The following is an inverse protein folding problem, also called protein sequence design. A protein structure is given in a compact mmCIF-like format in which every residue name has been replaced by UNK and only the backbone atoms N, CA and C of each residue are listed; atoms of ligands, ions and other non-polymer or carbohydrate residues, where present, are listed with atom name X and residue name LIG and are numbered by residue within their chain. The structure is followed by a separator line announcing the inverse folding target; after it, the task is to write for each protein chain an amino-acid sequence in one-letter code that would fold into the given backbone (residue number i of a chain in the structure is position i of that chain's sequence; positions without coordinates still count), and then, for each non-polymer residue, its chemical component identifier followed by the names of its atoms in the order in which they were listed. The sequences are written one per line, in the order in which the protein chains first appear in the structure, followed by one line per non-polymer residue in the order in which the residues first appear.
data_IF_385546893115
#
_entry.id   IF_385546893115
#
_cell.length_a   1.000
_cell.length_b   1.000
_cell.length_c   1.000
_cell.angle_alpha   90.00
_cell.angle_beta   90.00
_cell.angle_gamma   90.00
#
_symmetry.space_group_name_H-M   'P 1'
#
loop_
_entity.id
_entity.type
_entity.pdbx_description
1 polymer ?
#
# COMPACT_ATOMS: atom_id res chain seq x y z
N UNK A 1 -9.85 -7.09 5.02
CA UNK A 1 -8.34 -6.38 5.15
C UNK A 1 -8.38 -5.70 3.92
N UNK A 2 -7.51 -4.54 3.94
CA UNK A 2 -7.71 -3.26 2.98
C UNK A 2 -6.09 -3.18 3.58
N UNK A 3 -5.35 -3.19 2.56
CA UNK A 3 -3.52 -2.75 2.52
C UNK A 3 -2.76 -2.04 1.73
N UNK A 4 -2.38 -0.57 2.08
CA UNK A 4 -1.94 0.22 1.39
C UNK A 4 -0.74 0.07 1.08
N UNK A 5 -0.34 -0.59 -0.01
CA UNK A 5 0.84 -1.36 -0.85
C UNK A 5 2.03 -0.11 -0.14
N UNK A 6 1.76 1.61 -0.85
CA UNK A 6 3.20 2.40 -0.36
C UNK A 6 3.46 2.61 1.21
N UNK A 7 2.31 2.21 1.85
CA UNK A 7 2.67 2.99 3.76
C UNK A 7 3.22 1.65 4.03
N UNK A 8 2.44 0.26 3.36
CA UNK A 8 3.50 -1.13 3.91
C UNK A 8 4.77 -0.86 3.15
N UNK A 9 5.26 -0.61 1.95
CA UNK A 9 6.95 -0.48 1.38
C UNK A 9 7.66 0.57 2.17
N UNK A 10 6.92 1.67 2.05
CA UNK A 10 7.87 2.69 2.58
C UNK A 10 8.52 2.38 4.19
N UNK A 11 7.18 2.02 4.89
CA UNK A 11 7.30 2.01 6.38
C UNK A 11 7.84 1.04 7.24
N UNK A 12 7.98 -0.19 6.49
CA UNK A 12 8.69 -1.75 6.68
C UNK A 12 9.36 -2.29 5.60
N UNK A 13 8.69 -2.43 4.84
CA UNK A 13 9.37 -3.32 3.37
C UNK A 13 10.74 -2.68 2.49
N UNK A 14 11.00 -1.57 2.39
CA UNK A 14 12.14 -0.59 2.13
C UNK A 14 13.35 -0.97 2.29
N UNK A 15 13.58 -0.74 3.32
CA UNK A 15 15.12 -1.50 4.25
C UNK A 15 15.30 -2.71 4.55
N UNK A 16 13.97 -3.61 4.10
CA UNK A 16 14.20 -4.98 4.19
C UNK A 16 14.05 -5.61 3.18
N UNK A 17 15.19 -5.72 2.28
CA UNK A 17 15.32 -6.89 1.27
C UNK A 17 15.13 -8.35 1.38
N UNK A 18 14.69 -9.23 2.22
CA UNK A 18 14.60 -10.34 2.52
C UNK A 18 12.91 -10.57 2.86
N UNK A 19 12.35 -9.33 3.22
CA UNK A 19 10.98 -9.11 3.16
C UNK A 19 9.99 -8.52 2.22
N UNK A 20 10.46 -8.61 1.15
CA UNK A 20 9.98 -8.08 -0.05
C UNK A 20 9.16 -9.14 -0.91
N UNK A 21 9.36 -10.30 -0.52
CA UNK A 21 8.72 -11.53 -1.31
C UNK A 21 7.61 -11.95 0.05
N UNK A 22 6.79 -10.83 0.27
CA UNK A 22 5.28 -11.15 1.03
C UNK A 22 4.27 -11.67 0.56
N UNK A 23 3.77 -12.70 1.58
CA UNK A 23 2.73 -13.52 1.59
C UNK A 23 1.41 -12.46 2.46
N UNK A 24 0.97 -11.48 1.52
CA UNK A 24 -0.29 -10.50 2.52
C UNK A 24 -0.87 -11.34 2.88
N UNK A 25 -1.29 -12.46 2.25
CA UNK A 25 -3.00 -13.46 2.79
C UNK A 25 -2.16 -13.90 4.27
N UNK A 26 -1.25 -14.79 4.12
CA UNK A 26 -0.19 -15.29 5.69
C UNK A 26 -0.37 -14.29 6.51
N UNK A 27 0.43 -13.34 6.36
CA UNK A 27 0.66 -12.03 6.73
C UNK A 27 -0.61 -11.29 7.47
N UNK A 28 -1.79 -11.82 6.90
CA UNK A 28 -3.20 -11.54 7.26
C UNK A 28 -3.69 -11.99 8.26
N UNK A 29 -3.71 -13.22 8.13
CA UNK A 29 -3.83 -14.48 8.99
C UNK A 29 -3.20 -14.58 10.13
N UNK A 30 -1.80 -14.14 10.51
CA UNK A 30 -0.85 -14.24 11.79
C UNK A 30 -1.59 -12.62 11.83
N UNK A 31 -1.74 -11.96 11.46
CA UNK A 31 -1.83 -10.71 12.27
C UNK A 31 -3.57 -10.89 13.29
N UNK A 32 -3.81 -11.64 12.53
CA UNK A 32 -5.93 -11.91 13.00
C UNK A 32 -6.09 -13.57 13.52
N UNK A 33 -4.96 -13.84 14.22
CA UNK A 33 -5.94 -15.59 14.54
C UNK A 33 -7.09 -15.63 14.85
N UNK A 34 -7.69 -15.26 15.67
CA UNK A 34 -9.10 -15.03 16.39
C UNK A 34 -10.26 -14.19 15.31
N UNK A 35 -10.09 -14.50 13.72
CA UNK A 35 -10.76 -13.83 12.54
C UNK A 35 -10.68 -14.68 11.36
N UNK A 36 -11.98 -14.98 10.76
CA UNK A 36 -11.91 -15.24 9.64
C UNK A 36 -11.39 -14.38 8.61
N UNK A 37 -10.43 -13.80 8.17
CA UNK A 37 -9.47 -13.42 6.89
C UNK A 37 -10.23 -13.83 5.41
N UNK A 38 -11.60 -13.71 5.59
CA UNK A 38 -12.46 -13.84 3.90
C UNK A 38 -11.68 -12.74 2.81
N UNK A 39 -11.47 -12.02 2.97
CA UNK A 39 -10.82 -10.86 1.89
C UNK A 39 -9.87 -10.13 1.92
N UNK A 40 -8.39 -10.31 1.37
CA UNK A 40 -7.71 -9.00 1.53
C UNK A 40 -7.54 -8.16 0.18
N UNK A 41 -7.40 -7.20 0.10
CA UNK A 41 -7.69 -5.96 -0.81
C UNK A 41 -6.08 -5.22 -0.76
N UNK A 42 -5.31 -5.45 -2.14
CA UNK A 42 -3.94 -4.78 -1.79
C UNK A 42 -4.51 -3.41 -2.70
N UNK A 43 -3.53 -2.38 -2.28
CA UNK A 43 -3.75 -0.96 -3.16
C UNK A 43 -2.31 -0.90 -3.81
N UNK A 44 -1.89 -0.74 -4.50
CA UNK A 44 -0.80 0.21 -5.49
C UNK A 44 -1.13 0.26 -6.46
N UNK A 45 0.31 0.91 -7.01
CA UNK A 45 0.70 1.66 -8.46
C UNK A 45 1.30 0.94 -9.09
N UNK A 46 1.42 0.76 -10.52
CA UNK A 46 2.55 0.19 -11.40
C UNK A 46 3.55 1.09 -11.06
N UNK A 47 4.98 0.90 -10.82
CA UNK A 47 6.13 1.32 -10.49
C UNK A 47 6.55 1.64 -12.62
N UNK A 48 6.71 2.65 -12.86
CA UNK A 48 7.19 3.09 -14.25
C UNK A 48 8.76 2.65 -14.15
N UNK A 49 9.86 2.26 -15.18
CA UNK A 49 10.83 2.24 -15.15
C UNK A 49 11.13 3.61 -15.04
N UNK A 50 10.91 4.64 -15.60
CA UNK A 50 11.05 6.01 -15.21
C UNK A 50 11.18 6.61 -14.04
N UNK A 51 10.58 6.56 -12.98
CA UNK A 51 9.93 6.65 -11.35
C UNK A 51 11.11 6.55 -10.50
N UNK A 52 11.62 5.52 -10.94
CA UNK A 52 12.62 4.95 -9.95
C UNK A 52 14.63 5.00 -10.16
N UNK A 53 14.95 5.17 -8.95
CA UNK A 53 16.42 5.04 -9.64
C UNK A 53 17.06 3.81 -10.18
N UNK A 54 16.75 2.79 -9.68
CA UNK A 54 16.42 1.24 -10.44
C UNK A 54 15.48 0.77 -11.21
N UNK A 55 16.51 0.81 -12.60
CA UNK A 55 15.52 -0.10 -13.45
C UNK A 55 14.78 -1.15 -13.65
N UNK A 56 15.40 -2.52 -12.49
CA UNK A 56 14.63 -3.62 -12.49
C UNK A 56 13.65 -3.33 -11.49
N UNK A 57 13.41 -2.25 -10.75
CA UNK A 57 11.96 -2.19 -9.89
C UNK A 57 10.65 -2.77 -10.38
N UNK A 58 10.27 -1.97 -11.69
CA UNK A 58 9.04 -2.63 -12.52
C UNK A 58 8.79 -4.07 -12.45
N UNK A 59 10.10 -5.25 -12.90
CA UNK A 59 10.01 -6.18 -13.29
C UNK A 59 9.82 -7.17 -12.05
N UNK A 60 10.23 -6.68 -11.05
CA UNK A 60 10.11 -7.46 -9.57
C UNK A 60 8.81 -6.72 -9.09
N UNK A 61 8.57 -5.57 -9.09
CA UNK A 61 6.99 -5.72 -8.89
C UNK A 61 5.86 -6.44 -9.70
N UNK A 62 6.02 -6.46 -10.49
CA UNK A 62 5.43 -7.23 -11.83
C UNK A 62 4.98 -8.97 -10.99
N UNK A 63 6.77 -9.33 -10.99
CA UNK A 63 6.67 -10.39 -10.15
C UNK A 63 6.02 -11.10 -9.30
N UNK A 64 6.27 -10.00 -7.50
CA UNK A 64 5.46 -10.21 -6.82
C UNK A 64 3.33 -9.98 -6.82
N UNK A 65 3.44 -8.93 -8.16
CA UNK A 65 2.13 -8.61 -7.86
C UNK A 65 1.33 -10.07 -9.39
N UNK A 66 1.76 -10.72 -9.88
CA UNK A 66 1.66 -11.86 -10.07
C UNK A 66 1.69 -12.70 -9.35
N UNK A 67 2.70 -12.85 -8.19
CA UNK A 67 2.46 -14.13 -7.28
C UNK A 67 1.14 -13.73 -6.09
N UNK A 68 1.00 -12.58 -6.05
CA UNK A 68 0.08 -12.41 -5.16
C UNK A 68 -1.39 -12.57 -6.06
N UNK A 69 -1.68 -12.35 -7.15
CA UNK A 69 -2.82 -13.28 -8.19
C UNK A 69 -3.20 -14.40 -7.87
N UNK A 70 -1.86 -15.04 -7.86
CA UNK A 70 -2.02 -16.45 -7.89
C UNK A 70 -3.04 -17.06 -6.57
N UNK A 71 -2.88 -16.05 -5.37
CA UNK A 71 -3.54 -16.28 -3.75
C UNK A 71 -5.21 -16.17 -4.52
N UNK A 72 -6.55 -16.58 -4.39
CA UNK A 72 -8.16 -16.92 -4.37
C UNK A 72 -8.38 -15.45 -3.46
N UNK A 73 -8.10 -15.47 -2.56
CA UNK A 73 -8.81 -14.21 -1.25
C UNK A 73 -7.85 -12.89 -1.37
N UNK A 74 -7.02 -12.94 -2.80
CA UNK A 74 -6.13 -11.61 -2.62
C UNK A 74 -6.76 -10.69 -3.76
N UNK A 75 -6.75 -9.33 -3.86
CA UNK A 75 -7.50 -8.80 -5.07
C UNK A 75 -6.44 -7.57 -5.29
N UNK A 76 -5.86 -7.20 -6.25
CA UNK A 76 -5.19 -6.22 -6.37
C UNK A 76 -5.48 -5.02 -7.13
N UNK A 77 -5.41 -3.66 -6.67
CA UNK A 77 -5.90 -2.36 -7.18
C UNK A 77 -4.98 -1.46 -7.16
N UNK A 78 -5.27 -1.35 -8.80
CA UNK A 78 -4.18 -0.23 -8.74
C UNK A 78 -4.30 1.29 -9.16
N UNK A 79 -3.71 2.10 -8.52
CA UNK A 79 -3.74 3.54 -9.14
C UNK A 79 -3.37 3.71 -10.38
N UNK A 80 -3.22 4.64 -10.52
CA UNK A 80 -2.65 5.42 -12.29
C UNK A 80 -1.50 6.47 -11.70
N UNK A 81 -0.08 6.05 -12.47
CA UNK A 81 0.69 7.40 -12.58
C UNK A 81 0.72 8.51 -13.88
N UNK A 82 0.56 9.57 -13.25
CA UNK A 82 0.67 10.51 -14.37
C UNK A 82 2.03 11.24 -14.37
N UNK A 83 2.14 11.34 -15.74
CA UNK A 83 3.72 12.04 -15.70
C UNK A 83 3.56 13.36 -16.47
N UNK A 84 3.52 14.34 -15.96
CA UNK A 84 3.30 15.74 -16.75
C UNK A 84 5.05 16.17 -16.61
N UNK A 85 5.22 17.21 -17.17
CA UNK A 85 6.31 17.90 -17.81
C UNK A 85 5.52 19.37 -17.34
N UNK A 86 6.36 19.87 -16.40
CA UNK A 86 5.56 21.24 -15.68
C UNK A 86 6.87 22.24 -14.94
N UNK A 87 6.42 23.58 -15.63
CA UNK A 87 7.66 24.50 -15.01
C UNK A 87 7.31 24.78 -13.91
N UNK A 88 8.22 24.18 -12.64
CA UNK A 88 8.45 24.60 -10.74
C UNK A 88 9.22 26.20 -10.53
N UNK A 89 9.05 26.25 -9.98
CA UNK A 89 10.40 27.25 -8.94
C UNK A 89 11.66 26.18 -8.91
N UNK A 90 12.30 26.85 -8.81
CA UNK A 90 13.99 26.37 -8.75
C UNK A 90 13.99 26.29 -7.09
N UNK A 91 15.00 25.19 -6.83
CA UNK A 91 15.15 25.35 -5.01
C UNK A 91 16.81 25.11 -4.87
N UNK A 92 17.25 26.46 -4.21
CA UNK A 92 16.32 27.45 -3.49
C UNK A 92 15.75 28.25 -4.60
N UNK A 93 14.31 28.38 -3.91
CA UNK A 93 13.97 29.78 -4.80
C UNK A 93 14.95 31.20 -5.10
N UNK A 94 15.49 31.33 -6.42
CA UNK A 94 15.79 32.40 -7.16
C UNK A 94 15.12 33.39 -7.67
N UNK A 95 15.51 34.22 -7.67
CA UNK A 95 14.76 35.61 -8.80
C UNK A 95 15.74 36.46 -9.22
N UNK A 96 15.27 36.65 -10.72
CA UNK A 96 15.79 37.36 -11.72
C UNK A 96 16.24 38.70 -11.65
N UNK A 97 17.00 39.14 -12.07
CA UNK A 97 17.30 40.20 -12.61
C UNK A 97 15.75 41.77 -12.66
N UNK A 98 14.71 40.85 -13.11
CA UNK A 98 13.51 41.52 -13.26
C UNK A 98 12.80 41.33 -12.08
N UNK A 99 12.90 40.76 -10.91
CA UNK A 99 12.24 40.42 -9.81
C UNK A 99 11.41 39.12 -10.10
N UNK A 100 11.77 38.09 -10.83
CA UNK A 100 10.43 36.81 -11.15
C UNK A 100 11.21 36.45 -10.74
N UNK A 101 10.39 35.12 -10.50
CA UNK A 101 10.82 33.50 -10.16
C UNK A 101 11.58 32.64 -10.51
N UNK A 102 12.66 32.73 -11.06
CA UNK A 102 13.24 31.66 -11.81
C UNK A 102 12.40 30.20 -11.86
N UNK A 103 12.08 29.82 -12.63
CA UNK A 103 11.73 28.23 -12.75
C UNK A 103 12.25 27.65 -13.93
N UNK A 104 12.34 26.25 -13.33
CA UNK A 104 12.48 25.15 -14.15
C UNK A 104 11.69 23.88 -14.71
N UNK A 105 11.78 23.63 -16.31
CA UNK A 105 11.01 22.24 -16.30
C UNK A 105 11.33 20.80 -15.87
N UNK A 106 10.27 20.76 -14.97
CA UNK A 106 10.70 19.67 -14.43
C UNK A 106 9.68 18.21 -14.98
N UNK A 107 10.14 16.97 -14.85
CA UNK A 107 9.20 15.89 -15.25
C UNK A 107 8.37 15.33 -13.83
N UNK A 108 7.06 15.91 -13.37
CA UNK A 108 7.13 15.42 -12.42
C UNK A 108 5.65 14.20 -12.05
N UNK A 109 5.98 13.09 -11.65
CA UNK A 109 5.58 12.23 -11.76
C UNK A 109 4.70 11.60 -10.47
N UNK A 110 3.22 12.00 -10.55
CA UNK A 110 2.40 11.58 -9.16
C UNK A 110 1.68 10.39 -9.23
N UNK A 111 1.73 9.39 -8.28
CA UNK A 111 0.49 8.66 -7.82
C UNK A 111 -0.58 9.41 -7.49
N UNK A 112 -1.81 8.63 -8.59
CA UNK A 112 -3.10 9.19 -8.11
C UNK A 112 -3.89 7.48 -8.42
N UNK A 113 -4.55 8.29 -7.01
CA UNK A 113 -6.13 7.10 -6.77
C UNK A 113 -5.66 5.67 -6.34
N UNK A 114 -4.71 5.61 -6.00
CA UNK A 114 -4.63 4.05 -4.98
C UNK A 114 -5.38 4.27 -3.66
N UNK A 115 -5.16 5.34 -2.92
CA UNK A 115 -6.00 5.82 -1.91
C UNK A 115 -7.45 6.29 -2.15
N UNK A 116 -7.68 6.81 -2.86
CA UNK A 116 -9.14 7.57 -3.56
C UNK A 116 -9.73 5.48 -3.86
N UNK A 117 -9.30 4.62 -4.39
CA UNK A 117 -9.76 3.61 -4.29
C UNK A 117 -9.82 2.31 -3.09
N UNK A 118 -8.78 2.91 -2.22
CA UNK A 118 -8.62 2.01 -0.78
C UNK A 118 -10.38 2.70 -0.35
N UNK A 119 -9.99 3.63 -0.13
CA UNK A 119 -11.57 4.58 0.82
C UNK A 119 -12.55 4.41 0.07
N UNK A 120 -12.82 3.85 -1.63
CA UNK A 120 -14.54 4.15 -1.91
C UNK A 120 -14.49 2.47 -1.71
N UNK A 121 -13.58 1.27 -2.22
CA UNK A 121 -13.95 -0.21 -1.74
C UNK A 121 -14.50 -0.24 -0.38
N UNK A 122 -13.46 -0.22 0.38
CA UNK A 122 -13.91 0.02 1.89
C UNK A 122 -15.22 0.49 2.21
N UNK A 123 -15.48 1.65 2.10
CA UNK A 123 -16.89 2.16 2.45
C UNK A 123 -18.05 0.75 1.41
N UNK A 124 -17.86 1.02 -0.14
CA UNK A 124 -18.66 0.16 -0.88
C UNK A 124 -18.80 -1.55 0.17
N UNK A 125 -17.77 -2.12 0.15
CA UNK A 125 -17.80 -3.46 1.06
C UNK A 125 -18.34 -3.48 2.45
N UNK A 126 -18.74 -2.23 3.33
CA UNK A 126 -18.89 -1.96 4.81
C UNK A 126 -20.63 -1.78 4.43
N UNK A 127 -21.07 -1.34 3.25
CA UNK A 127 -22.37 -0.89 3.23
C UNK A 127 -23.05 -1.94 2.78
N UNK A 128 -22.30 -2.79 2.31
CA UNK A 128 -23.10 -4.00 1.57
C UNK A 128 -22.52 -5.02 2.09
N UNK A 129 -22.62 -5.30 3.36
CA UNK A 129 -22.21 -6.57 4.09
C UNK A 129 -21.44 -7.34 4.44
N UNK A 130 -20.27 -7.11 3.88
CA UNK A 130 -18.87 -7.71 3.17
C UNK A 130 -18.33 -9.01 4.41
N UNK A 131 -18.55 -7.95 5.35
CA UNK A 131 -17.81 -8.66 6.57
C UNK A 131 -18.17 -8.07 7.70
N UNK A 132 -18.01 -8.62 8.78
CA UNK A 132 -18.19 -8.04 10.82
C UNK A 132 -17.05 -6.52 10.79
N UNK A 133 -16.08 -7.06 10.23
CA UNK A 133 -14.75 -6.35 10.78
C UNK A 133 -13.93 -5.96 9.61
N UNK A 134 -13.84 -4.50 9.59
CA UNK A 134 -12.80 -3.86 8.07
C UNK A 134 -11.38 -3.78 8.92
N UNK A 135 -10.83 -4.15 8.48
CA UNK A 135 -8.94 -3.97 8.96
C UNK A 135 -8.40 -2.79 8.01
N UNK A 136 -7.89 -2.05 8.32
CA UNK A 136 -6.77 -1.00 7.67
C UNK A 136 -5.53 -0.94 7.94
N UNK A 137 -4.93 -1.72 7.10
CA UNK A 137 -3.43 -1.55 6.82
C UNK A 137 -2.61 -0.21 6.62
N UNK A 138 -2.54 0.90 7.42
CA UNK A 138 -2.14 2.04 7.09
C UNK A 138 -1.44 3.17 8.33
N UNK A 139 -0.78 3.62 8.01
CA UNK A 139 -0.89 5.03 9.09
C UNK A 139 -0.85 6.62 8.63
N UNK A 140 -1.49 6.03 7.26
CA UNK A 140 -1.40 7.52 6.64
C UNK A 140 -2.96 8.21 7.05
N UNK A 141 -3.30 9.61 7.68
CA UNK A 141 -3.93 10.04 8.22
C UNK A 141 -5.07 10.61 7.25
N UNK A 142 -4.89 10.43 5.98
CA UNK A 142 -6.25 10.80 4.79
C UNK A 142 -7.15 9.83 4.71
N UNK A 143 -7.03 8.52 5.34
CA UNK A 143 -8.02 7.29 5.42
C UNK A 143 -8.88 7.58 6.72
N UNK A 144 -8.54 8.83 7.55
CA UNK A 144 -9.30 9.02 8.82
C UNK A 144 -10.47 9.26 8.68
N UNK A 145 -11.12 9.81 7.60
CA UNK A 145 -12.85 10.06 7.81
C UNK A 145 -13.75 8.72 6.70
N UNK A 146 -12.72 8.02 6.13
CA UNK A 146 -13.55 6.87 5.52
C UNK A 146 -13.04 6.20 6.14
N UNK A 147 -12.23 6.01 6.90
CA UNK A 147 -12.02 4.76 7.77
C UNK A 147 -13.25 5.19 9.13
N UNK A 148 -13.52 6.62 9.56
CA UNK A 148 -14.73 6.65 10.54
C UNK A 148 -16.05 6.33 9.82
N UNK A 149 -16.30 6.65 8.71
CA UNK A 149 -17.69 6.19 8.06
C UNK A 149 -18.12 4.92 8.00
N UNK A 150 -16.98 3.82 7.84
CA UNK A 150 -17.24 2.38 8.15
C UNK A 150 -17.66 2.42 9.84
N UNK A 151 -17.63 2.61 10.59
CA UNK A 151 -18.14 2.62 11.87
C UNK A 151 -19.56 3.68 12.04
N UNK A 152 -19.38 4.76 11.78
CA UNK A 152 -20.56 5.65 12.06
C UNK A 152 -21.96 5.81 11.13
N UNK A 153 -21.30 5.37 9.88
CA UNK A 153 -22.54 5.13 9.08
C UNK A 153 -22.99 4.37 8.22
N UNK A 154 -21.82 2.82 8.15
CA UNK A 154 -21.72 1.31 8.23
C UNK A 154 -22.18 0.48 9.21
N UNK A 155 -22.26 1.19 10.62
CA UNK A 155 -21.86 0.63 11.50
C UNK A 155 -21.42 -0.58 11.99
N UNK A 156 -20.15 -0.86 11.02
CA UNK A 156 -19.30 -1.91 11.21
C UNK A 156 -18.32 -1.73 12.45
N UNK A 157 -17.50 -2.93 12.91
CA UNK A 157 -16.38 -2.88 13.69
C UNK A 157 -15.33 -2.20 12.62
N UNK A 158 -14.34 -1.61 13.44
CA UNK A 158 -13.22 -1.49 12.31
C UNK A 158 -11.45 -2.11 13.18
N UNK A 159 -10.48 -2.17 12.45
CA UNK A 159 -9.24 -2.65 12.96
C UNK A 159 -7.99 -1.78 12.54
N UNK A 160 -7.12 -1.62 12.95
CA UNK A 160 -5.99 -0.26 12.76
C UNK A 160 -4.76 -1.51 12.38
N UNK A 161 -4.40 -1.37 11.93
CA UNK A 161 -2.61 -2.34 11.68
C UNK A 161 -1.58 -1.34 11.50
N UNK A 162 -1.10 -0.69 12.21
CA UNK A 162 0.02 0.16 12.08
C UNK A 162 0.93 -0.54 11.63
N UNK A 163 1.40 0.21 10.71
CA UNK A 163 3.17 -0.34 9.97
C UNK A 163 3.79 0.16 10.72
N UNK A 164 3.67 0.89 11.90
CA UNK A 164 5.34 1.91 12.75
C UNK A 164 4.66 1.41 14.40
N UNK A 165 5.37 1.76 15.24
CA UNK A 165 5.28 1.70 16.47
C UNK A 165 4.16 2.92 17.34
N UNK A 166 4.20 3.67 16.07
CA UNK A 166 3.19 5.20 16.17
C UNK A 166 2.27 5.23 15.54
N UNK A 167 1.00 4.58 15.52
CA UNK A 167 -0.17 5.02 14.64
C UNK A 167 -0.26 6.09 14.76
N UNK A 168 -1.28 6.57 13.62
CA UNK A 168 -1.23 8.04 13.47
C UNK A 168 -2.62 8.55 14.59
N UNK A 169 -2.30 9.64 14.91
CA UNK A 169 -3.54 9.93 16.12
C UNK A 169 -5.06 10.07 15.98
N UNK A 170 -4.78 10.84 14.23
CA UNK A 170 -6.08 11.17 13.81
C UNK A 170 -6.88 9.59 13.27
N UNK A 171 -6.07 8.17 12.76
CA UNK A 171 -7.04 7.08 12.54
C UNK A 171 -7.30 6.29 14.00
N UNK A 172 -6.27 6.75 15.52
CA UNK A 172 -6.83 6.33 16.55
C UNK A 172 -8.04 7.05 17.08
N UNK A 173 -8.02 8.51 16.49
CA UNK A 173 -9.63 9.27 16.73
C UNK A 173 -10.62 8.45 16.00
N UNK A 174 -10.57 7.37 15.35
CA UNK A 174 -12.06 6.87 15.01
C UNK A 174 -12.30 5.31 15.30
N UNK A 175 -11.41 5.50 17.17
CA UNK A 175 -11.85 4.62 18.01
C UNK A 175 -11.99 2.77 17.59
N UNK A 176 -10.79 2.87 16.63
CA UNK A 176 -10.85 1.28 16.21
C UNK A 176 -11.36 0.47 17.17
N UNK A 177 -11.85 -1.16 17.20
CA UNK A 177 -11.91 -1.81 18.08
C UNK A 177 -10.80 -2.70 18.16
N UNK A 178 -9.91 -2.54 17.33
CA UNK A 178 -8.76 -3.30 17.25
C UNK A 178 -7.40 -2.59 16.68
N UNK A 179 -6.01 -2.77 17.40
CA UNK A 179 -4.90 -2.11 17.27
C UNK A 179 -4.06 -3.02 17.32
N UNK A 180 -3.46 -3.41 15.73
CA UNK A 180 -2.61 -4.16 15.80
C UNK A 180 -1.25 -3.76 15.47
N UNK A 181 -0.08 -4.04 15.44
CA UNK A 181 1.31 -3.29 14.84
C UNK A 181 1.96 -4.69 13.91
N UNK A 182 2.62 -4.51 12.95
CA UNK A 182 3.21 -5.28 12.08
C UNK A 182 4.90 -5.43 12.75
N UNK A 183 5.00 -6.69 13.07
CA UNK A 183 6.63 -7.29 13.79
C UNK A 183 7.28 -7.80 12.64
N UNK A 184 8.41 -7.83 12.29
CA UNK A 184 9.74 -8.29 11.49
C UNK A 184 9.45 -9.96 11.84
N UNK A 185 9.31 -10.54 12.90
CA UNK A 185 9.41 -12.58 12.77
C UNK A 185 7.91 -12.62 12.46
N UNK A 186 6.83 -12.26 12.53
CA UNK A 186 5.46 -12.61 11.44
C UNK A 186 5.76 -12.00 9.98
N UNK A 187 6.32 -10.69 9.70
CA UNK A 187 6.81 -11.19 8.28
C UNK A 187 7.60 -12.18 8.06
N UNK A 188 8.75 -11.86 8.20
CA UNK A 188 9.68 -13.58 7.83
C UNK A 188 8.91 -14.91 7.68
N UNK A 189 7.94 -14.99 8.59
CA UNK A 189 6.96 -16.35 8.52
C UNK A 189 5.75 -15.98 7.70
N UNK A 190 5.74 -14.98 7.05
CA UNK A 190 5.17 -14.70 5.83
C UNK A 190 5.51 -14.58 4.53
N UNK A 191 6.70 -15.84 3.84
CA UNK A 191 7.19 -15.20 2.60
C UNK A 191 6.74 -16.30 1.86
N UNK A 192 6.33 -15.45 0.56
CA UNK A 192 5.77 -17.02 -0.94
C UNK A 192 6.56 -17.62 -0.86
N UNK A 193 6.30 -18.93 -1.73
CA UNK A 193 7.00 -19.57 -1.80
C UNK A 193 8.55 -19.23 -3.10
N UNK A 194 9.63 -19.58 -3.44
CA UNK A 194 10.60 -18.81 -4.00
C UNK A 194 9.92 -19.19 -5.75
N UNK A 195 9.07 -20.46 -5.51
CA UNK A 195 8.86 -20.31 -7.00
C UNK A 195 7.09 -20.95 -7.11
N UNK A 196 6.64 -20.17 -7.67
CA UNK A 196 4.87 -20.14 -8.23
C UNK A 196 4.82 -20.24 -9.59
N UNK A 197 3.45 -20.72 -9.84
CA UNK A 197 3.18 -20.75 -11.16
C UNK A 197 1.58 -20.15 -11.07
N UNK A 198 1.42 -19.67 -12.18
CA UNK A 198 0.45 -18.76 -12.88
C UNK A 198 -0.21 -19.27 -14.04
N UNK A 199 -1.70 -18.44 -14.94
CA UNK A 199 -1.41 -19.26 -16.08
C UNK A 199 -0.44 -18.68 -17.09
N UNK A 200 0.62 -17.48 -17.09
CA UNK A 200 1.76 -16.90 -17.53
C UNK A 200 3.17 -17.70 -17.74
N UNK A 201 2.82 -18.96 -16.75
CA UNK A 201 4.19 -20.05 -16.34
C UNK A 201 4.62 -19.60 -15.01
N UNK A 202 6.06 -19.87 -14.74
CA UNK A 202 6.93 -20.23 -13.64
C UNK A 202 6.55 -18.39 -13.34
N UNK A 203 6.84 -18.08 -11.95
CA UNK A 203 7.24 -16.77 -11.13
C UNK A 203 8.14 -17.32 -9.98
N UNK A 204 9.01 -16.91 -10.49
CA UNK A 204 10.49 -16.99 -9.33
C UNK A 204 10.62 -15.67 -8.47
N UNK A 205 10.76 -16.04 -7.04
CA UNK A 205 11.13 -14.92 -6.44
C UNK A 205 12.28 -14.28 -7.09
N UNK A 206 12.29 -12.54 -6.65
CA UNK A 206 13.55 -11.82 -7.19
C UNK A 206 14.36 -12.24 -6.26
N UNK A 207 15.77 -12.46 -7.39
CA UNK A 207 17.40 -12.87 -6.46
C UNK A 207 17.58 -11.44 -5.97
N UNK A 208 17.69 -10.28 -5.93
CA UNK A 208 17.86 -9.31 -5.36
C UNK A 208 16.84 -7.88 -5.00
N UNK A 209 16.69 -7.46 -4.09
CA UNK A 209 15.97 -6.31 -3.72
C UNK A 209 17.26 -5.34 -3.19
N UNK A 210 17.39 -4.09 -3.79
CA UNK A 210 18.77 -3.46 -3.21
C UNK A 210 17.39 -2.57 -2.32
N UNK A 211 18.95 -2.43 -1.05
CA UNK A 211 18.65 -1.47 -0.01
C UNK A 211 18.29 0.14 0.12
#
# INVERSE_FOLDING_TARGET
MYIDGFNLYRRVLENEPALKWLDIAQMSDLLLPGFDVVRVRYFTARIKATTGTDPHSPARQQAYLRALDTIPRVSIHEGTYRIDKRWMPEHPVRVDADGKIVTVQVRKTEEKGSDVNLAARMLVDAFKDAADVFFLLSNDSDFSDAFGLVRTEAGKKIGLISPTDRPSKSLLATAPDHVRTIRHGLLAASQLPDMLTDMHGRIHRPAAWPK
#
